data_IF_443003770186
#
_entry.id   IF_443003770186
#
_cell.length_a   1.000
_cell.length_b   1.000
_cell.length_c   1.000
_cell.angle_alpha   90.00
_cell.angle_beta   90.00
_cell.angle_gamma   90.00
#
_symmetry.space_group_name_H-M   'P 1'
#
loop_
_entity.id
_entity.type
_entity.pdbx_description
1 polymer ?
#
# COMPACT_ATOMS: atom_id res chain seq x y z
N UNK A 1 -22.03 -6.75 18.56
CA UNK A 1 -22.10 -6.60 16.66
C UNK A 1 -20.39 -7.07 17.15
N UNK A 2 -20.07 -8.19 16.15
CA UNK A 2 -18.23 -8.44 16.29
C UNK A 2 -18.00 -6.84 15.94
N UNK A 3 -16.73 -6.87 16.54
CA UNK A 3 -15.88 -5.58 15.82
C UNK A 3 -15.16 -6.61 14.78
N UNK A 4 -15.24 -5.68 13.42
CA UNK A 4 -14.86 -6.58 11.87
C UNK A 4 -13.14 -6.25 11.90
N UNK A 5 -12.34 -6.77 12.50
CA UNK A 5 -10.81 -6.37 12.34
C UNK A 5 -10.66 -5.43 11.69
N UNK A 6 -10.29 -4.69 12.00
CA UNK A 6 -9.74 -3.51 10.86
C UNK A 6 -8.56 -4.00 9.66
N UNK A 7 -8.90 -4.95 8.85
CA UNK A 7 -8.11 -5.79 8.01
C UNK A 7 -7.50 -4.51 6.55
N UNK A 8 -5.99 -4.08 6.44
CA UNK A 8 -5.51 -3.07 5.33
C UNK A 8 -4.71 -3.80 4.86
N UNK A 9 -4.09 -5.49 5.33
CA UNK A 9 -2.75 -5.75 4.35
C UNK A 9 -3.07 -6.05 2.95
N UNK A 10 -4.22 -5.99 2.63
CA UNK A 10 -4.62 -6.04 0.94
C UNK A 10 -4.03 -4.80 0.05
N UNK A 11 -4.24 -3.54 0.90
CA UNK A 11 -3.98 -2.61 0.49
C UNK A 11 -2.61 -2.46 0.40
N UNK A 12 -2.11 -2.38 1.77
CA UNK A 12 -0.65 -2.57 2.01
C UNK A 12 0.39 -3.70 0.75
N UNK A 13 -0.41 -4.67 0.49
CA UNK A 13 -0.13 -5.71 -0.29
C UNK A 13 0.43 -5.16 -1.56
N UNK A 14 -0.76 -4.21 -1.92
CA UNK A 14 -0.64 -3.83 -3.38
C UNK A 14 0.40 -2.58 -3.58
N UNK A 15 0.46 -2.31 -2.59
CA UNK A 15 1.10 -0.56 -3.08
C UNK A 15 2.16 -0.82 -2.64
N UNK A 16 3.10 -2.51 -1.35
CA UNK A 16 4.12 -2.73 -1.48
C UNK A 16 4.76 -3.35 -2.88
N UNK A 17 3.82 -4.53 -3.55
CA UNK A 17 4.38 -4.66 -4.63
C UNK A 17 4.71 -3.26 -6.44
N UNK A 18 4.03 -2.10 -6.22
CA UNK A 18 3.95 -0.81 -6.36
C UNK A 18 5.71 -0.75 -5.90
N UNK A 19 5.73 -0.22 -5.07
CA UNK A 19 7.05 -0.17 -4.80
C UNK A 19 8.58 -0.74 -4.68
N UNK A 20 7.69 -2.24 -5.19
CA UNK A 20 8.80 -3.39 -5.47
C UNK A 20 8.85 -3.21 -6.77
N UNK A 21 8.17 -2.73 -7.63
CA UNK A 21 8.26 -2.48 -9.06
C UNK A 21 8.79 -0.91 -9.88
N UNK A 22 9.43 0.06 -8.59
CA UNK A 22 9.68 1.39 -8.48
C UNK A 22 8.76 2.11 -8.76
N UNK A 23 7.35 2.22 -8.78
CA UNK A 23 6.23 3.01 -9.34
C UNK A 23 6.07 3.76 -7.85
N UNK A 24 6.55 4.75 -7.53
CA UNK A 24 6.82 5.19 -6.18
C UNK A 24 5.15 6.79 -5.73
N UNK A 25 5.05 7.15 -7.25
CA UNK A 25 3.99 8.03 -7.16
C UNK A 25 2.44 7.54 -6.20
N UNK A 26 2.01 7.04 -6.28
CA UNK A 26 0.97 6.72 -5.28
C UNK A 26 1.31 6.90 -3.35
N UNK A 27 2.62 6.04 -3.33
CA UNK A 27 3.46 6.50 -1.78
C UNK A 27 3.36 7.83 -1.82
N UNK A 28 4.18 8.45 -2.63
CA UNK A 28 4.40 9.44 -2.36
C UNK A 28 3.22 9.93 -2.32
N UNK A 29 2.47 10.31 -2.75
CA UNK A 29 0.86 10.92 -3.10
C UNK A 29 0.38 10.73 -1.54
N UNK A 30 0.20 9.75 -1.02
CA UNK A 30 0.14 9.09 0.19
C UNK A 30 0.59 9.67 1.29
N UNK A 31 2.11 10.05 1.25
CA UNK A 31 2.64 10.47 2.44
C UNK A 31 3.13 12.10 2.36
N UNK A 32 1.87 12.36 1.38
CA UNK A 32 1.46 14.16 1.44
C UNK A 32 0.42 14.60 1.73
N UNK A 33 -0.53 13.71 2.45
CA UNK A 33 -1.88 13.51 3.36
C UNK A 33 -1.71 14.28 4.15
N UNK A 34 -2.19 15.44 4.53
CA UNK A 34 -1.86 16.24 5.93
C UNK A 34 -2.85 16.63 6.59
N UNK A 35 -3.79 16.62 5.99
CA UNK A 35 -5.45 17.40 6.68
C UNK A 35 -6.43 16.16 6.07
N UNK A 36 -7.68 16.52 6.24
CA UNK A 36 -9.30 16.03 5.63
C UNK A 36 -9.56 16.50 4.90
N UNK A 37 -9.45 18.03 4.56
CA UNK A 37 -10.13 18.35 3.13
C UNK A 37 -10.06 18.01 2.26
N UNK A 38 -11.03 18.38 1.13
CA UNK A 38 -11.09 18.03 0.03
C UNK A 38 -9.93 17.75 -1.01
N UNK A 39 -8.91 18.69 -1.43
CA UNK A 39 -7.57 18.45 -2.12
C UNK A 39 -7.03 17.34 -1.47
N UNK A 40 -7.05 16.90 -0.26
CA UNK A 40 -6.22 15.36 0.95
C UNK A 40 -7.03 14.58 0.38
N UNK A 41 -8.22 14.33 0.37
CA UNK A 41 -8.92 13.49 0.47
C UNK A 41 -9.08 12.86 -1.38
N UNK A 42 -9.26 14.14 -2.03
CA UNK A 42 -8.95 13.45 -3.44
C UNK A 42 -7.86 13.16 -3.77
N UNK A 43 -6.69 13.46 -3.42
CA UNK A 43 -5.32 13.00 -3.37
C UNK A 43 -5.13 11.63 -2.82
N UNK A 44 -5.99 11.17 -1.77
CA UNK A 44 -5.53 10.26 -0.91
C UNK A 44 -7.09 9.24 -1.95
N UNK A 45 -7.62 9.01 -2.42
CA UNK A 45 -8.10 8.73 -3.80
C UNK A 45 -7.78 8.32 -5.12
N UNK A 46 -6.99 9.00 -5.66
CA UNK A 46 -6.39 9.05 -6.45
C UNK A 46 -5.06 8.08 -6.78
N UNK A 47 -4.46 8.46 -5.27
CA UNK A 47 -3.22 7.33 -5.28
C UNK A 47 -3.70 5.37 -5.08
N UNK A 48 -4.76 5.94 -4.07
CA UNK A 48 -5.04 4.17 -4.25
C UNK A 48 -6.04 3.87 -5.00
N UNK A 49 -6.81 4.51 -6.52
CA UNK A 49 -7.45 4.39 -7.31
C UNK A 49 -6.13 3.82 -8.54
N UNK A 50 -5.25 5.14 -8.31
CA UNK A 50 -4.12 4.20 -9.19
C UNK A 50 -2.94 3.28 -8.88
N UNK A 51 -2.75 2.75 -7.84
CA UNK A 51 -2.50 1.64 -7.00
C UNK A 51 -3.17 0.51 -7.59
N UNK A 52 -4.39 0.32 -7.33
CA UNK A 52 -5.50 -0.76 -7.86
C UNK A 52 -5.46 -0.80 -9.56
N UNK A 53 -5.63 0.30 -9.92
CA UNK A 53 -5.78 0.60 -11.47
C UNK A 53 -4.17 -0.33 -11.99
N UNK A 54 -2.80 0.02 -11.53
CA UNK A 54 -1.50 -0.58 -11.96
C UNK A 54 -1.83 -2.01 -11.62
N UNK A 55 -1.96 -2.94 -10.41
CA UNK A 55 -1.87 -3.83 -10.06
C UNK A 55 -2.82 -4.77 -10.72
N UNK A 56 -4.13 -4.29 -10.98
CA UNK A 56 -5.06 -4.97 -12.36
C UNK A 56 -4.30 -5.32 -13.32
N UNK A 57 -3.94 -4.00 -13.87
CA UNK A 57 -3.30 -4.02 -15.05
C UNK A 57 -2.23 -5.39 -15.01
N UNK A 58 -1.43 -5.27 -14.20
CA UNK A 58 -0.19 -6.29 -14.33
C UNK A 58 -0.69 -7.60 -14.27
N UNK A 59 -2.36 -8.09 -14.04
CA UNK A 59 -3.21 -9.34 -13.42
C UNK A 59 -3.61 -9.90 -12.33
N UNK A 60 -2.56 -8.94 -11.26
CA UNK A 60 -2.97 -9.15 -10.02
C UNK A 60 -4.20 -9.02 -9.26
N UNK A 61 -4.02 -9.97 -8.70
CA UNK A 61 -5.47 -10.43 -7.65
C UNK A 61 -4.88 -10.52 -6.09
N UNK A 62 -5.69 -9.52 -5.18
CA UNK A 62 -5.94 -9.83 -4.09
C UNK A 62 -7.32 -9.79 -3.26
N UNK A 63 -7.68 -10.79 -2.76
CA UNK A 63 -9.12 -11.05 -1.85
C UNK A 63 -9.04 -9.59 -1.20
N UNK A 64 -10.23 -9.31 -1.16
CA UNK A 64 -11.14 -8.40 0.15
C UNK A 64 -10.69 -7.42 -0.48
N UNK A 65 -9.82 -6.61 -1.55
CA UNK A 65 -8.95 -5.44 -1.86
C UNK A 65 -10.06 -4.28 -1.69
N UNK A 66 -10.83 -4.67 -2.51
CA UNK A 66 -12.32 -3.50 -2.23
C UNK A 66 -12.56 -3.30 -0.56
N UNK A 67 -13.14 -3.89 -0.23
CA UNK A 67 -13.20 -3.69 1.17
C UNK A 67 -12.16 -3.10 2.18
N UNK A 68 -10.85 -3.69 1.83
CA UNK A 68 -9.82 -2.67 2.14
C UNK A 68 -9.44 -1.41 1.81
N UNK A 69 -9.85 -1.08 0.63
CA UNK A 69 -9.87 0.11 0.42
C UNK A 69 -10.96 1.41 0.81
N UNK A 70 -11.81 0.63 0.45
CA UNK A 70 -13.04 1.39 1.11
C UNK A 70 -12.51 1.78 2.49
N UNK A 71 -12.37 0.97 3.42
CA UNK A 71 -11.75 0.94 4.72
C UNK A 71 -10.59 1.69 4.83
N UNK A 72 -9.73 1.69 4.34
CA UNK A 72 -8.30 2.45 4.15
C UNK A 72 -8.97 4.10 4.03
N UNK A 73 -10.21 4.40 3.46
CA UNK A 73 -10.44 5.66 2.78
C UNK A 73 -11.21 6.25 3.85
N UNK A 74 -12.01 5.66 4.55
CA UNK A 74 -12.68 5.86 5.61
C UNK A 74 -11.87 5.96 6.68
N UNK A 75 -10.81 5.34 6.95
CA UNK A 75 -9.61 5.63 7.70
C UNK A 75 -8.82 6.95 7.95
N UNK A 76 -8.32 7.09 6.40
CA UNK A 76 -7.89 8.23 6.30
C UNK A 76 -8.37 9.30 6.46
N UNK A 77 -9.97 9.45 6.18
CA UNK A 77 -10.89 10.95 6.33
C UNK A 77 -11.05 10.92 7.84
N UNK A 78 -10.94 9.88 8.37
CA UNK A 78 -11.31 10.09 10.24
C UNK A 78 -9.88 10.48 10.92
N UNK A 79 -8.81 10.42 9.89
CA UNK A 79 -7.39 10.04 10.83
C UNK A 79 -6.58 10.66 9.47
N UNK A 80 -6.11 11.97 9.12
CA UNK A 80 -5.05 11.78 7.59
C UNK A 80 -3.73 10.72 7.53
N UNK A 81 -3.53 10.89 8.67
CA UNK A 81 -1.86 10.31 9.00
C UNK A 81 -2.06 8.89 8.49
N UNK A 82 -3.35 7.97 8.71
CA UNK A 82 -3.42 7.02 8.50
C UNK A 82 -2.84 6.65 6.88
N UNK A 83 -3.02 7.55 5.85
CA UNK A 83 -2.50 7.58 4.36
C UNK A 83 -0.82 6.93 4.43
N UNK A 84 -0.07 8.30 5.02
CA UNK A 84 1.30 8.08 5.28
C UNK A 84 1.92 6.98 6.10
N UNK A 85 1.00 6.45 7.23
CA UNK A 85 1.40 5.05 7.59
C UNK A 85 1.06 3.70 6.88
N UNK A 86 0.26 4.07 5.86
CA UNK A 86 0.23 2.56 4.84
C UNK A 86 1.36 2.81 3.90
N UNK A 87 1.40 4.24 2.95
CA UNK A 87 2.67 4.10 2.41
C UNK A 87 4.30 3.77 3.26
N UNK A 88 4.27 4.06 4.42
CA UNK A 88 5.78 3.69 4.86
C UNK A 88 5.59 1.94 5.41
N UNK A 89 4.74 1.61 5.46
CA UNK A 89 4.22 0.42 6.41
C UNK A 89 4.78 -0.90 4.79
N UNK A 90 3.86 -0.28 2.90
CA UNK A 90 4.30 -0.70 2.03
C UNK A 90 5.79 -0.64 1.85
N UNK A 91 6.35 0.61 2.16
CA UNK A 91 7.57 0.26 1.32
C UNK A 91 8.48 -0.31 2.49
N UNK A 92 8.17 -0.65 3.66
CA UNK A 92 8.78 -1.42 5.15
C UNK A 92 8.54 -2.66 4.38
N UNK A 93 7.74 -2.84 3.86
CA UNK A 93 7.42 -4.66 3.45
C UNK A 93 8.27 -4.95 2.20
N UNK A 94 8.28 -4.04 1.08
CA UNK A 94 9.15 -3.82 -0.34
C UNK A 94 10.27 -4.61 0.18
N UNK A 95 11.24 -3.50 0.77
CA UNK A 95 12.41 -3.59 1.33
C UNK A 95 12.87 -4.58 1.88
N UNK A 96 11.78 -5.68 3.18
CA UNK A 96 12.51 -6.89 3.96
C UNK A 96 12.53 -7.69 2.72
N UNK A 97 11.27 -8.04 1.63
CA UNK A 97 11.58 -9.01 0.68
C UNK A 97 12.55 -8.84 0.45
N UNK A 98 12.76 -7.77 -0.38
CA UNK A 98 14.74 -7.40 -0.85
C UNK A 98 15.23 -8.33 -0.50
N UNK A 99 15.57 -8.00 1.00
CA UNK A 99 16.46 -8.22 1.66
C UNK A 99 16.17 -9.85 1.84
N UNK A 100 15.53 -10.23 2.14
CA UNK A 100 14.97 -11.54 2.01
C UNK A 100 15.48 -12.31 0.94
N UNK A 101 15.07 -12.03 -0.25
CA UNK A 101 15.51 -12.51 -1.83
C UNK A 101 17.51 -12.44 -2.08
N UNK A 102 17.85 -11.69 -1.24
CA UNK A 102 19.41 -11.48 -1.29
C UNK A 102 20.05 -12.13 -0.88
N UNK A 103 19.56 -12.54 0.67
CA UNK A 103 20.18 -13.42 1.42
C UNK A 103 20.58 -14.90 1.00
N UNK A 104 19.24 -15.38 0.33
CA UNK A 104 18.95 -16.52 -0.62
C UNK A 104 19.63 -16.95 -1.52
N UNK A 105 20.36 -15.94 -2.36
CA UNK A 105 21.28 -15.73 -3.63
C UNK A 105 22.86 -15.75 -3.27
N UNK A 106 22.97 -15.65 -1.88
CA UNK A 106 24.54 -16.13 -1.11
C UNK A 106 24.53 -17.15 -0.91
N UNK A 107 24.25 -17.93 -0.14
CA UNK A 107 24.25 -19.57 -0.08
C UNK A 107 24.57 -20.52 -1.39
N UNK A 108 24.29 -20.08 -1.99
CA UNK A 108 24.44 -20.74 -3.65
C UNK A 108 25.71 -20.77 -4.19
N UNK A 109 26.13 -19.95 -3.93
CA UNK A 109 27.43 -20.05 -4.28
C UNK A 109 29.11 -20.26 -3.39
N UNK A 110 28.20 -21.15 -2.63
CA UNK A 110 29.28 -21.79 -1.21
C UNK A 110 29.14 -22.94 -1.37
N UNK A 111 28.88 -23.71 -2.82
CA UNK A 111 28.33 -25.33 -2.93
C UNK A 111 29.43 -25.78 -3.57
#
# INVERSE_FOLDING_TARGET
>A
MASKEINLDPVIEVLSKLARDKVYGPLDMLSRVEDKDEFYMKMAREALYSAVRYYATEGGHVPELEDAVETALRLIEARPHVAKELALKALARAMSAEKSAAGKGEEKKAG
#
